data_IF_992626151470
#
_entry.id   IF_992626151470
#
_cell.length_a   1.000
_cell.length_b   1.000
_cell.length_c   1.000
_cell.angle_alpha   90.00
_cell.angle_beta   90.00
_cell.angle_gamma   90.00
#
_symmetry.space_group_name_H-M   'P 1'
#
loop_
_entity.id
_entity.type
_entity.pdbx_description
1 polymer ?
#
# COMPACT_ATOMS: atom_id res chain seq x y z
N UNK A 1 -25.52 78.58 -8.66
CA UNK A 1 -26.05 78.03 -9.92
C UNK A 1 -25.28 77.30 -10.45
N UNK A 2 -25.58 76.46 -11.30
CA UNK A 2 -24.98 75.47 -12.61
C UNK A 2 -23.01 75.57 -12.51
N UNK A 3 -22.84 74.57 -12.92
CA UNK A 3 -23.45 73.28 -13.75
C UNK A 3 -21.83 72.28 -13.64
N UNK A 4 -22.09 71.34 -14.25
CA UNK A 4 -21.28 70.33 -14.91
C UNK A 4 -20.08 69.69 -13.81
N UNK A 5 -20.79 67.98 -14.15
CA UNK A 5 -19.21 66.92 -14.24
C UNK A 5 -19.02 66.28 -15.52
N UNK A 6 -18.29 65.54 -16.15
CA UNK A 6 -16.65 65.29 -15.27
C UNK A 6 -15.50 65.05 -16.24
N UNK A 7 -14.54 64.53 -15.86
CA UNK A 7 -13.88 63.65 -16.84
C UNK A 7 -12.73 62.45 -15.88
N UNK A 8 -13.23 61.36 -15.75
CA UNK A 8 -12.34 60.56 -17.12
C UNK A 8 -10.88 60.89 -17.26
N UNK A 9 -9.23 60.45 -16.91
CA UNK A 9 -9.40 58.70 -16.72
C UNK A 9 -8.18 58.78 -16.14
N UNK A 10 -7.70 57.38 -15.35
CA UNK A 10 -8.19 55.99 -14.99
C UNK A 10 -7.76 55.50 -13.90
N UNK A 11 -7.75 54.35 -13.63
CA UNK A 11 -7.39 53.79 -12.46
C UNK A 11 -6.91 52.11 -13.18
N UNK A 12 -5.95 52.18 -12.94
CA UNK A 12 -4.76 50.93 -13.63
C UNK A 12 -5.29 49.51 -12.43
N UNK A 13 -6.34 49.16 -12.81
CA UNK A 13 -6.73 47.66 -12.03
C UNK A 13 -5.82 46.85 -12.75
N UNK A 14 -4.47 46.21 -11.92
CA UNK A 14 -3.65 45.21 -12.24
C UNK A 14 -4.62 44.06 -11.45
N UNK A 15 -5.33 43.68 -12.22
CA UNK A 15 -6.21 42.18 -12.76
C UNK A 15 -4.77 40.95 -12.42
N UNK A 16 -4.20 40.60 -11.34
CA UNK A 16 -3.22 39.70 -11.51
C UNK A 16 -4.28 38.55 -11.27
N UNK A 17 -4.81 38.14 -12.15
CA UNK A 17 -5.20 37.15 -12.91
C UNK A 17 -4.30 36.22 -13.14
N UNK A 18 -3.47 35.75 -12.05
CA UNK A 18 -2.96 34.46 -11.89
C UNK A 18 -3.75 33.37 -12.86
N UNK A 19 -3.65 33.06 -13.77
CA UNK A 19 -4.39 32.13 -14.27
C UNK A 19 -4.10 30.53 -13.55
N UNK A 20 -5.39 30.07 -13.47
CA UNK A 20 -5.35 28.69 -13.03
C UNK A 20 -4.53 28.19 -12.36
N UNK A 21 -3.08 28.00 -11.46
CA UNK A 21 -2.77 26.69 -10.97
C UNK A 21 -4.08 25.78 -10.66
N UNK A 22 -4.29 25.10 -11.85
CA UNK A 22 -5.06 24.08 -12.12
C UNK A 22 -4.31 23.34 -12.31
N UNK A 23 -3.45 22.53 -11.08
CA UNK A 23 -2.68 21.18 -11.56
C UNK A 23 -3.45 19.97 -11.39
N UNK A 24 -3.72 19.99 -12.68
CA UNK A 24 -4.51 18.65 -13.80
C UNK A 24 -3.91 17.58 -12.71
N UNK A 25 -5.20 16.89 -12.40
CA UNK A 25 -4.76 15.06 -12.11
C UNK A 25 -4.23 14.74 -13.57
N UNK A 26 -2.84 14.58 -13.74
CA UNK A 26 -2.36 13.64 -14.61
C UNK A 26 -2.67 12.83 -14.42
N UNK A 27 -3.58 12.03 -15.23
CA UNK A 27 -3.96 10.56 -15.45
C UNK A 27 -2.54 9.74 -15.02
N UNK A 28 -2.39 8.88 -13.79
CA UNK A 28 -0.93 8.65 -13.20
C UNK A 28 -0.78 7.68 -14.14
N UNK A 29 -1.30 6.77 -14.66
CA UNK A 29 -1.30 5.95 -16.09
C UNK A 29 -0.70 6.87 -17.04
N UNK A 30 -0.29 7.51 -17.23
CA UNK A 30 0.89 8.54 -18.36
C UNK A 30 1.83 8.88 -17.60
N UNK A 31 2.22 8.64 -16.51
CA UNK A 31 3.58 9.31 -15.79
C UNK A 31 4.70 7.94 -15.89
N UNK A 32 5.05 7.78 -17.00
CA UNK A 32 6.40 6.67 -17.45
C UNK A 32 7.70 7.03 -16.32
N UNK A 33 7.71 8.26 -15.90
CA UNK A 33 8.97 8.84 -14.83
C UNK A 33 8.53 8.20 -13.87
N UNK A 34 7.22 8.31 -13.21
CA UNK A 34 6.83 7.78 -11.97
C UNK A 34 7.19 6.39 -11.85
N UNK A 35 6.33 5.92 -12.81
CA UNK A 35 5.87 4.10 -12.66
C UNK A 35 8.11 3.52 -12.80
N UNK A 36 8.59 4.29 -13.52
CA UNK A 36 10.17 3.63 -13.26
C UNK A 36 10.72 4.03 -12.27
N UNK A 37 10.39 5.35 -11.39
CA UNK A 37 10.93 5.10 -9.72
C UNK A 37 10.18 4.52 -8.89
N UNK A 38 9.34 3.79 -9.18
CA UNK A 38 8.31 3.15 -8.41
C UNK A 38 8.30 1.55 -8.38
N UNK A 39 9.04 1.09 -9.90
CA UNK A 39 10.02 -0.07 -9.91
C UNK A 39 11.34 -0.18 -9.28
N UNK A 40 12.00 0.77 -9.32
CA UNK A 40 13.04 0.96 -8.19
C UNK A 40 12.94 0.92 -6.93
N UNK A 41 11.95 0.92 -6.66
CA UNK A 41 11.43 1.55 -4.91
C UNK A 41 10.83 0.21 -4.84
N UNK A 42 10.19 -0.73 -5.46
CA UNK A 42 9.90 -2.72 -5.14
C UNK A 42 10.81 -3.68 -5.97
N UNK A 43 11.81 -2.92 -6.39
CA UNK A 43 13.04 -3.78 -6.39
C UNK A 43 13.97 -3.68 -5.03
N UNK A 44 13.61 -2.17 -4.41
CA UNK A 44 14.66 -2.29 -3.17
C UNK A 44 13.96 -3.04 -1.86
N UNK A 45 12.22 -3.02 -2.06
CA UNK A 45 11.66 -4.16 -1.13
C UNK A 45 11.80 -5.48 -1.03
N UNK A 46 12.48 -5.89 -2.22
CA UNK A 46 12.24 -7.32 -2.49
C UNK A 46 13.61 -8.01 -2.17
N UNK A 47 14.61 -6.91 -2.14
CA UNK A 47 16.04 -6.84 -1.78
C UNK A 47 15.81 -6.96 -0.59
N UNK A 48 15.11 -5.96 0.60
CA UNK A 48 14.98 -5.89 2.09
C UNK A 48 14.36 -7.00 2.22
N UNK A 49 13.72 -7.98 1.71
CA UNK A 49 13.10 -8.85 2.07
C UNK A 49 13.57 -10.19 1.77
N UNK A 50 14.68 -9.97 1.27
CA UNK A 50 15.82 -11.53 0.45
C UNK A 50 15.33 -11.79 -0.82
N UNK A 51 14.42 -11.21 -1.56
CA UNK A 51 13.89 -11.62 -2.45
C UNK A 51 14.63 -11.62 -4.27
N UNK A 52 15.71 -10.18 -4.04
CA UNK A 52 16.38 -10.16 -5.41
C UNK A 52 17.20 -10.98 -5.91
N UNK A 53 17.43 -12.18 -4.80
CA UNK A 53 18.15 -13.59 -5.01
C UNK A 53 17.22 -14.48 -6.14
N UNK A 54 15.92 -14.18 -6.13
CA UNK A 54 14.61 -14.91 -6.60
C UNK A 54 14.51 -14.18 -8.16
N UNK A 55 13.89 -12.97 -7.75
CA UNK A 55 13.10 -12.00 -8.02
C UNK A 55 13.75 -10.78 -8.64
N UNK A 56 13.87 -10.22 -9.91
CA UNK A 56 14.36 -8.80 -10.21
C UNK A 56 13.12 -8.32 -10.84
N UNK A 57 12.65 -7.02 -11.21
CA UNK A 57 12.38 -6.08 -11.83
C UNK A 57 12.55 -6.00 -13.37
N UNK A 58 11.71 -6.74 -14.30
CA UNK A 58 12.09 -5.88 -15.71
C UNK A 58 11.30 -5.47 -16.60
N UNK A 59 11.08 -4.00 -15.48
CA UNK A 59 10.57 -2.75 -16.60
C UNK A 59 8.88 -2.84 -16.04
N UNK A 60 7.98 -1.95 -16.40
CA UNK A 60 6.83 -1.17 -16.54
C UNK A 60 6.49 -0.95 -17.52
N UNK A 61 5.35 -1.90 -17.73
CA UNK A 61 4.23 -1.30 -19.26
C UNK A 61 2.84 -0.83 -18.60
N UNK A 62 2.21 0.22 -19.42
CA UNK A 62 0.62 0.99 -19.27
C UNK A 62 0.41 0.65 -20.56
N UNK A 63 -0.76 -0.17 -20.17
CA UNK A 63 -1.67 0.15 -20.92
C UNK A 63 -3.13 0.78 -20.54
N UNK A 64 -3.56 1.21 -21.66
CA UNK A 64 -5.29 1.79 -21.78
C UNK A 64 -6.47 1.78 -20.12
N UNK A 65 -6.18 0.68 -19.50
CA UNK A 65 -6.61 0.63 -18.29
C UNK A 65 -6.00 -0.24 -17.02
N UNK A 66 -4.40 -0.20 -17.17
CA UNK A 66 -3.55 -1.32 -16.39
C UNK A 66 -2.08 -0.95 -16.57
N UNK A 67 -1.24 -1.13 -15.51
CA UNK A 67 0.31 -0.75 -15.17
C UNK A 67 0.76 -2.04 -14.74
N UNK A 68 0.98 -2.76 -15.72
CA UNK A 68 2.10 -4.09 -15.45
C UNK A 68 3.53 -3.88 -14.81
N UNK A 69 3.62 -4.66 -13.76
CA UNK A 69 5.23 -4.38 -13.23
C UNK A 69 6.01 -6.41 -14.13
N UNK A 70 6.80 -6.05 -14.81
CA UNK A 70 7.38 -7.57 -15.02
C UNK A 70 8.36 -7.58 -13.52
N UNK A 71 8.23 -8.60 -13.70
CA UNK A 71 9.01 -9.83 -12.53
C UNK A 71 9.90 -10.67 -13.34
N UNK A 72 11.39 -10.78 -13.37
CA UNK A 72 12.03 -12.08 -14.19
C UNK A 72 13.08 -13.09 -13.25
N UNK A 73 13.65 -13.90 -13.45
CA UNK A 73 14.45 -14.23 -12.49
C UNK A 73 15.64 -13.95 -12.46
N UNK A 74 16.28 -13.78 -11.49
CA UNK A 74 17.53 -13.09 -11.15
C UNK A 74 18.75 -13.57 -11.40
N UNK A 75 18.66 -15.05 -11.30
CA UNK A 75 19.80 -16.44 -11.91
C UNK A 75 20.08 -16.21 -13.18
N UNK A 76 21.21 -17.13 -13.35
CA UNK A 76 22.04 -17.35 -14.83
C UNK A 76 20.85 -18.92 -15.22
N UNK A 77 20.59 -18.60 -16.90
CA UNK A 77 19.62 -19.64 -17.36
C UNK A 77 20.31 -20.62 -17.53
N UNK A 78 19.48 -21.63 -16.81
CA UNK A 78 18.72 -23.10 -16.96
C UNK A 78 17.41 -23.07 -15.98
N UNK A 79 17.69 -22.14 -14.81
CA UNK A 79 16.70 -22.07 -13.54
C UNK A 79 15.16 -22.17 -14.03
N UNK A 80 15.37 -22.09 -15.20
CA UNK A 80 13.11 -21.91 -15.49
C UNK A 80 12.34 -22.87 -14.62
N UNK A 81 12.67 -24.79 -14.69
CA UNK A 81 12.55 -25.39 -14.21
C UNK A 81 11.98 -25.36 -12.88
N UNK A 82 13.64 -24.78 -12.14
CA UNK A 82 13.22 -24.52 -10.62
C UNK A 82 12.65 -23.29 -10.28
N UNK A 83 12.31 -22.67 -11.11
CA UNK A 83 11.39 -21.77 -10.83
C UNK A 83 10.42 -21.44 -10.15
N UNK A 84 9.36 -22.67 -11.23
CA UNK A 84 8.04 -23.32 -10.45
C UNK A 84 8.32 -23.70 -9.25
N UNK A 85 9.44 -24.35 -8.61
CA UNK A 85 9.64 -24.80 -7.14
C UNK A 85 9.63 -24.04 -6.12
N UNK A 86 10.48 -23.03 -6.47
CA UNK A 86 10.77 -21.70 -6.20
C UNK A 86 9.09 -21.24 -5.82
N UNK A 87 8.29 -20.90 -6.62
CA UNK A 87 7.28 -20.20 -6.23
C UNK A 87 6.48 -21.07 -5.64
N UNK A 88 6.28 -22.21 -5.79
CA UNK A 88 5.15 -23.13 -5.08
C UNK A 88 5.74 -23.34 -3.72
N UNK A 89 6.94 -23.39 -3.36
CA UNK A 89 7.35 -23.58 -2.61
C UNK A 89 7.38 -22.21 -1.44
N UNK A 90 7.44 -20.92 -1.88
CA UNK A 90 7.13 -19.94 -1.37
C UNK A 90 5.55 -19.40 -1.35
N UNK A 91 5.22 -19.75 -1.48
CA UNK A 91 3.58 -19.64 -1.80
C UNK A 91 3.18 -20.53 -0.97
N UNK A 92 3.53 -21.78 -0.59
CA UNK A 92 3.33 -22.35 0.49
C UNK A 92 3.42 -22.17 1.87
N UNK A 93 4.81 -21.76 1.98
CA UNK A 93 5.79 -21.57 2.87
C UNK A 93 4.97 -20.51 4.23
N UNK A 94 5.22 -19.24 3.06
CA UNK A 94 4.16 -17.80 3.53
C UNK A 94 3.19 -17.99 4.02
N UNK A 95 2.31 -18.85 3.14
CA UNK A 95 0.98 -18.94 3.32
C UNK A 95 0.79 -19.73 4.53
N UNK A 96 1.15 -20.72 5.36
CA UNK A 96 1.35 -21.44 6.30
C UNK A 96 1.99 -20.51 7.24
N UNK A 97 2.93 -19.82 7.22
CA UNK A 97 3.05 -18.50 8.32
C UNK A 97 2.17 -17.94 8.84
N UNK A 98 1.56 -16.70 7.50
CA UNK A 98 0.11 -16.49 7.98
C UNK A 98 -1.04 -17.00 8.02
N UNK A 99 -1.14 -18.63 8.11
CA UNK A 99 -2.38 -19.27 8.66
C UNK A 99 -3.51 -18.91 7.51
N UNK A 100 -2.71 -18.86 5.82
CA UNK A 100 -3.42 -19.12 4.51
C UNK A 100 -4.78 -17.41 4.96
N UNK A 101 -4.37 -16.46 5.69
CA UNK A 101 -5.39 -15.40 5.52
C UNK A 101 -5.01 -14.39 4.55
N UNK A 102 -3.75 -14.01 4.24
CA UNK A 102 -2.78 -13.49 3.37
C UNK A 102 -1.91 -13.92 2.34
N UNK A 103 -1.61 -13.92 1.05
CA UNK A 103 -1.62 -15.45 -0.09
C UNK A 103 -0.42 -14.58 -0.54
N UNK A 104 0.91 -15.51 -0.84
CA UNK A 104 2.24 -14.68 -1.29
C UNK A 104 1.89 -13.45 -2.58
N UNK A 105 0.96 -13.95 -3.23
CA UNK A 105 0.92 -13.45 -4.26
C UNK A 105 -0.38 -11.68 -3.99
N UNK A 106 -0.86 -12.14 -2.94
CA UNK A 106 -1.65 -10.70 -2.53
C UNK A 106 -0.65 -9.94 -2.21
N UNK A 107 0.34 -10.44 -1.25
CA UNK A 107 1.30 -9.29 -0.89
C UNK A 107 1.93 -8.72 -1.85
N UNK A 108 2.56 -9.55 -2.87
CA UNK A 108 3.00 -8.68 -4.57
C UNK A 108 2.36 -7.82 -4.65
N UNK A 109 0.85 -8.21 -5.24
CA UNK A 109 0.35 -7.16 -5.86
C UNK A 109 -0.43 -6.23 -4.97
N UNK A 110 -0.19 -5.93 -3.67
CA UNK A 110 -0.58 -5.15 -2.48
C UNK A 110 0.39 -3.83 -2.67
N UNK A 111 1.86 -4.33 -2.22
CA UNK A 111 2.72 -3.88 -2.55
C UNK A 111 2.81 -2.82 -3.66
N UNK A 112 2.89 -3.02 -5.37
CA UNK A 112 2.64 -3.09 -6.12
C UNK A 112 1.45 -1.99 -6.16
N UNK A 113 0.57 -2.13 -5.88
CA UNK A 113 -1.08 -1.35 -5.90
C UNK A 113 -0.50 -0.12 -5.29
N UNK A 114 0.08 0.29 -3.90
CA UNK A 114 0.48 0.88 -2.76
C UNK A 114 1.76 1.62 -3.34
N UNK A 115 2.84 1.12 -4.26
CA UNK A 115 4.14 1.70 -4.99
C UNK A 115 3.55 2.93 -5.97
N UNK A 116 2.78 2.30 -7.40
CA UNK A 116 1.99 2.77 -7.99
C UNK A 116 0.89 3.33 -7.98
N UNK A 117 0.12 3.87 -6.65
CA UNK A 117 -1.09 4.55 -5.85
C UNK A 117 -2.35 4.33 -7.13
N UNK A 118 -2.30 2.83 -7.52
CA UNK A 118 -3.62 2.43 -8.38
C UNK A 118 -4.05 1.34 -7.44
N UNK A 119 -5.15 1.43 -7.49
CA UNK A 119 -6.08 0.41 -7.04
C UNK A 119 -5.46 -0.98 -7.68
N UNK A 120 -5.64 -2.36 -7.20
CA UNK A 120 -5.38 -3.53 -7.27
C UNK A 120 -6.05 -4.16 -8.70
N UNK A 121 -7.00 -3.86 -8.84
CA UNK A 121 -7.69 -3.92 -10.60
C UNK A 121 -7.10 -3.31 -11.58
N UNK A 122 -6.60 -1.93 -11.28
CA UNK A 122 -5.69 -1.37 -11.97
C UNK A 122 -4.33 -1.95 -12.37
N UNK A 123 -3.74 -2.77 -11.75
CA UNK A 123 -2.50 -3.24 -11.55
C UNK A 123 -2.69 -4.85 -11.61
N UNK A 124 -1.16 -5.32 -12.43
CA UNK A 124 -0.85 -6.79 -12.71
C UNK A 124 0.98 -6.67 -12.57
N UNK A 125 0.61 -7.83 -11.84
CA UNK A 125 2.12 -8.40 -11.87
C UNK A 125 2.59 -9.79 -12.74
N UNK A 126 3.19 -9.38 -13.45
CA UNK A 126 4.03 -10.26 -14.60
C UNK A 126 4.90 -11.03 -14.75
N UNK A 127 5.56 -12.11 -13.61
CA UNK A 127 6.40 -13.22 -13.21
C UNK A 127 6.77 -13.89 -14.32
N UNK A 128 7.85 -13.89 -15.20
CA UNK A 128 8.16 -14.54 -16.25
C UNK A 128 9.31 -14.81 -16.10
N UNK A 129 10.18 -16.63 -16.99
CA UNK A 129 11.29 -16.25 -17.35
C UNK A 129 11.48 -15.85 -19.13
N UNK A 130 13.20 -15.17 -18.64
CA UNK A 130 13.52 -14.77 -19.99
C UNK A 130 13.30 -15.70 -21.10
N UNK A 131 13.23 -16.82 -21.30
CA UNK A 131 13.15 -18.00 -22.18
C UNK A 131 11.77 -17.85 -22.58
N UNK A 132 11.24 -18.19 -23.97
CA UNK A 132 9.98 -18.16 -23.93
C UNK A 132 9.56 -19.44 -23.88
N UNK A 133 8.12 -19.43 -23.01
CA UNK A 133 7.21 -20.59 -23.08
C UNK A 133 7.11 -21.48 -21.93
N UNK A 134 8.15 -20.95 -21.17
CA UNK A 134 8.36 -21.84 -20.01
C UNK A 134 7.40 -22.14 -18.32
N UNK A 135 7.88 -20.76 -18.08
CA UNK A 135 6.54 -20.40 -16.84
C UNK A 135 6.52 -18.96 -16.77
N UNK A 136 5.57 -18.71 -17.05
CA UNK A 136 4.69 -17.29 -16.72
C UNK A 136 3.26 -17.35 -15.58
N UNK A 137 3.67 -16.83 -14.67
CA UNK A 137 2.46 -16.25 -13.57
C UNK A 137 1.85 -14.77 -13.79
N UNK A 138 0.85 -14.28 -13.99
CA UNK A 138 0.33 -13.46 -13.79
C UNK A 138 -0.22 -13.03 -12.64
N UNK A 139 -0.42 -11.89 -12.47
CA UNK A 139 -1.08 -11.75 -10.50
C UNK A 139 -1.84 -10.74 -11.14
N UNK A 140 -3.18 -10.35 -10.60
CA UNK A 140 -4.02 -9.84 -11.14
C UNK A 140 -5.13 -9.44 -10.09
N UNK A 141 -5.99 -7.89 -10.03
CA UNK A 141 -6.57 -7.59 -9.10
C UNK A 141 -8.27 -7.58 -9.75
N UNK A 142 -9.04 -7.85 -9.45
CA UNK A 142 -10.77 -7.41 -10.17
C UNK A 142 -11.26 -6.40 -9.23
N UNK A 143 -12.12 -6.09 -9.88
CA UNK A 143 -12.71 -4.61 -8.68
C UNK A 143 -13.85 -5.10 -7.99
N UNK A 144 -14.18 -6.46 -7.64
CA UNK A 144 -14.52 -7.27 -6.33
C UNK A 144 -13.58 -6.77 -5.28
N UNK A 145 -12.18 -6.54 -5.02
CA UNK A 145 -11.24 -6.78 -4.74
C UNK A 145 -10.39 -8.17 -4.48
N UNK A 146 -10.73 -8.87 -5.21
CA UNK A 146 -9.89 -10.84 -5.34
C UNK A 146 -8.83 -9.93 -5.88
N UNK A 147 -8.20 -10.62 -5.47
CA UNK A 147 -6.32 -10.47 -6.16
C UNK A 147 -6.15 -12.52 -6.63
N UNK A 148 -6.50 -12.54 -7.94
CA UNK A 148 -5.86 -14.03 -8.59
C UNK A 148 -4.93 -14.00 -9.01
N UNK A 149 -4.15 -15.18 -9.49
CA UNK A 149 -3.18 -16.01 -10.17
C UNK A 149 -3.70 -16.95 -11.69
N UNK A 150 -2.99 -16.48 -12.68
CA UNK A 150 -3.05 -16.74 -13.88
C UNK A 150 -2.18 -17.36 -14.17
N UNK A 151 -1.53 -18.72 -14.68
CA UNK A 151 -0.44 -19.03 -15.24
C UNK A 151 -0.72 -20.33 -16.09
N UNK A 152 0.83 -20.76 -16.34
CA UNK A 152 1.16 -21.66 -17.02
C UNK A 152 2.04 -22.24 -16.19
N UNK A 153 1.62 -23.36 -15.69
CA UNK A 153 2.46 -24.19 -14.75
C UNK A 153 3.02 -25.42 -15.40
N UNK A 154 4.88 -25.61 -15.17
CA UNK A 154 4.88 -26.46 -16.16
C UNK A 154 4.57 -27.94 -15.00
N UNK A 155 4.83 -29.23 -15.67
CA UNK A 155 4.71 -30.61 -15.03
C UNK A 155 5.94 -31.29 -14.54
N UNK A 156 6.58 -30.32 -13.35
CA UNK A 156 7.98 -30.91 -12.97
C UNK A 156 7.88 -32.81 -12.72
N UNK A 157 9.33 -32.96 -13.37
CA UNK A 157 9.06 -34.71 -13.40
C UNK A 157 10.33 -34.74 -12.25
N UNK A 158 10.60 -33.96 -11.65
CA UNK A 158 12.26 -34.24 -10.69
C UNK A 158 12.30 -33.24 -9.71
N UNK A 159 12.93 -32.99 -8.29
CA UNK A 159 12.92 -32.63 -6.87
C UNK A 159 14.41 -31.97 -6.95
N UNK A 160 15.11 -30.56 -7.20
CA UNK A 160 16.36 -30.09 -6.87
C UNK A 160 16.34 -29.27 -5.24
N UNK A 161 16.63 -29.46 -4.44
CA UNK A 161 16.80 -28.92 -2.86
C UNK A 161 17.35 -27.43 -3.45
N UNK A 162 16.23 -26.22 -3.42
CA UNK A 162 16.80 -24.94 -3.60
C UNK A 162 16.72 -24.64 -2.20
N UNK A 163 18.10 -23.83 -1.30
CA UNK A 163 18.14 -23.34 -0.41
C UNK A 163 17.01 -21.91 -0.76
N UNK A 164 16.24 -22.06 0.37
CA UNK A 164 15.11 -20.10 0.54
C UNK A 164 15.18 -19.85 1.88
N UNK A 165 15.77 -19.08 1.94
CA UNK A 165 15.99 -18.06 2.45
C UNK A 165 14.55 -17.38 3.54
N UNK A 166 13.85 -18.27 4.08
CA UNK A 166 12.39 -18.15 4.90
C UNK A 166 12.36 -17.65 5.42
N UNK A 167 13.20 -17.40 6.48
CA UNK A 167 13.04 -16.69 8.21
C UNK A 167 12.74 -14.64 7.79
N UNK A 168 13.47 -14.62 6.97
CA UNK A 168 13.13 -13.05 6.45
C UNK A 168 11.48 -12.94 5.26
N UNK A 169 11.25 -14.22 4.95
CA UNK A 169 10.17 -13.63 4.14
C UNK A 169 8.56 -14.11 4.85
N UNK A 170 8.40 -14.51 6.54
CA UNK A 170 7.61 -14.50 7.28
C UNK A 170 7.67 -13.37 7.87
N UNK A 171 8.40 -12.32 7.93
CA UNK A 171 8.45 -10.85 8.48
C UNK A 171 8.33 -10.20 7.09
N UNK A 172 7.61 -10.29 6.05
CA UNK A 172 7.56 -9.12 5.37
C UNK A 172 5.59 -8.37 5.54
N UNK A 173 5.11 -8.89 6.67
CA UNK A 173 4.04 -8.70 7.11
C UNK A 173 3.69 -8.10 7.80
N UNK A 174 3.55 -6.44 7.70
CA UNK A 174 2.68 -5.85 8.81
C UNK A 174 1.04 -5.73 8.97
N UNK A 175 0.48 -5.49 9.87
CA UNK A 175 -0.71 -6.53 10.04
C UNK A 175 -0.98 -7.77 11.15
N UNK A 176 -2.52 -7.68 11.29
CA UNK A 176 -2.68 -8.41 12.77
C UNK A 176 -3.61 -9.26 12.79
N UNK A 177 -4.08 -9.42 13.94
CA UNK A 177 -5.60 -10.09 14.18
C UNK A 177 -5.74 -9.86 15.66
N UNK A 178 -6.83 -9.32 16.06
CA UNK A 178 -7.46 -9.99 17.51
C UNK A 178 -8.94 -10.16 16.93
N UNK A 179 -9.39 -11.43 17.54
CA UNK A 179 -10.45 -12.56 17.95
C UNK A 179 -10.65 -12.37 19.60
N UNK A 180 -10.45 -11.80 20.53
CA UNK A 180 -10.80 -11.62 22.00
C UNK A 180 -11.74 -9.98 21.52
N UNK A 181 -12.61 -10.17 20.86
CA UNK A 181 -13.60 -9.00 21.03
C UNK A 181 -14.98 -9.59 21.58
N UNK A 182 -15.58 -9.33 22.15
CA UNK A 182 -16.94 -9.24 23.04
C UNK A 182 -18.23 -9.63 22.07
N UNK A 183 -18.52 -11.56 21.48
CA UNK A 183 -19.55 -11.71 20.90
C UNK A 183 -21.07 -11.44 20.84
N UNK A 184 -20.75 -10.22 21.68
CA UNK A 184 -22.34 -9.46 21.79
C UNK A 184 -22.22 -8.12 20.81
N UNK A 185 -21.18 -7.65 20.90
CA UNK A 185 -20.64 -6.68 19.81
C UNK A 185 -21.17 -7.06 18.02
N UNK A 186 -21.70 -6.30 17.70
CA UNK A 186 -22.07 -6.52 16.46
C UNK A 186 -20.79 -6.30 15.52
N UNK A 187 -20.58 -6.85 14.22
CA UNK A 187 -20.26 -6.34 12.77
C UNK A 187 -19.70 -4.88 12.88
N UNK A 188 -20.83 -4.43 12.77
CA UNK A 188 -21.29 -2.74 12.73
C UNK A 188 -20.66 -1.78 14.11
N UNK A 189 -20.84 -2.51 14.78
CA UNK A 189 -20.50 -1.49 16.56
C UNK A 189 -18.94 -1.61 16.32
N UNK A 190 -18.41 -2.84 16.20
CA UNK A 190 -17.17 -3.14 16.04
C UNK A 190 -16.16 -1.62 14.93
N UNK A 191 -16.80 -1.65 13.81
CA UNK A 191 -16.26 -1.37 13.29
C UNK A 191 -16.41 0.11 13.04
N UNK A 192 -18.14 0.39 13.40
CA UNK A 192 -17.77 2.24 13.66
C UNK A 192 -17.00 2.28 15.22
N UNK A 193 -16.80 1.86 16.23
CA UNK A 193 -15.99 2.00 17.21
C UNK A 193 -13.91 2.19 16.92
N UNK A 194 -13.66 1.30 16.47
CA UNK A 194 -12.51 1.42 15.66
C UNK A 194 -12.10 2.66 14.69
N UNK A 195 -12.91 2.78 13.90
CA UNK A 195 -13.31 4.24 12.56
C UNK A 195 -13.33 5.37 13.90
N UNK A 196 -14.20 5.53 15.04
CA UNK A 196 -14.16 6.72 16.10
C UNK A 196 -13.48 6.92 16.79
N UNK A 197 -12.20 5.37 17.20
CA UNK A 197 -10.72 5.76 17.79
C UNK A 197 -9.90 6.26 16.96
N UNK A 198 -10.18 5.90 15.48
CA UNK A 198 -9.09 6.20 14.45
C UNK A 198 -8.79 7.67 14.67
N UNK A 199 -10.19 8.34 14.05
CA UNK A 199 -10.38 9.56 13.68
C UNK A 199 -10.49 10.82 14.95
N UNK A 200 -11.15 10.26 15.94
CA UNK A 200 -11.29 11.07 17.32
C UNK A 200 -10.09 11.28 18.44
N UNK A 201 -9.60 9.71 18.60
CA UNK A 201 -8.93 9.51 19.47
C UNK A 201 -7.70 9.36 19.55
N UNK A 202 -6.84 8.79 18.05
CA UNK A 202 -5.69 8.43 17.45
C UNK A 202 -5.26 9.17 16.67
N UNK A 203 -5.83 9.71 16.16
CA UNK A 203 -5.76 10.94 15.17
C UNK A 203 -6.22 12.64 14.95
N UNK A 204 -6.91 12.77 16.08
CA UNK A 204 -7.38 13.83 16.31
C UNK A 204 -6.11 14.50 16.61
N UNK A 205 -5.82 16.12 16.26
CA UNK A 205 -4.81 16.90 16.69
C UNK A 205 -3.73 16.61 16.30
N UNK A 206 -3.19 15.59 14.99
CA UNK A 206 -1.97 14.75 14.35
C UNK A 206 -2.07 16.33 13.36
N UNK A 207 -0.64 15.77 12.48
CA UNK A 207 -0.11 16.89 11.05
C UNK A 207 1.38 16.53 11.28
N UNK A 208 1.53 17.74 10.38
CA UNK A 208 2.89 18.40 10.58
C UNK A 208 2.94 19.44 11.33
N UNK A 209 4.20 19.43 12.37
CA UNK A 209 4.13 20.91 13.00
C UNK A 209 3.77 22.44 12.38
N UNK A 210 3.09 23.08 12.59
CA UNK A 210 3.06 24.62 11.84
C UNK A 210 2.01 24.45 10.63
N UNK A 211 2.27 23.45 10.13
CA UNK A 211 1.63 23.72 8.42
C UNK A 211 0.06 23.26 8.14
N UNK A 212 0.12 21.89 8.46
CA UNK A 212 -1.13 20.95 8.03
C UNK A 212 -1.70 19.80 9.34
N UNK A 213 -2.84 19.93 9.29
CA UNK A 213 -3.25 19.16 10.21
C UNK A 213 -3.09 17.46 9.26
N UNK A 214 -3.42 16.34 9.82
CA UNK A 214 -3.38 15.27 9.28
C UNK A 214 -4.88 15.22 7.98
N UNK A 215 -4.97 14.69 7.14
CA UNK A 215 -5.74 14.93 6.02
C UNK A 215 -5.97 13.49 5.93
N UNK A 216 -7.59 13.22 6.52
CA UNK A 216 -8.19 11.18 6.08
C UNK A 216 -8.82 11.86 5.14
N UNK A 217 -8.64 10.62 4.33
CA UNK A 217 -9.48 9.42 3.11
C UNK A 217 -10.06 8.81 3.82
N UNK A 218 -11.35 8.69 3.76
CA UNK A 218 -12.36 7.52 4.70
C UNK A 218 -13.00 6.47 2.80
N UNK A 219 -12.88 7.33 1.63
CA UNK A 219 -13.59 6.71 0.50
C UNK A 219 -14.05 5.12 0.33
N UNK A 220 -12.97 4.27 0.66
CA UNK A 220 -12.83 3.29 0.79
C UNK A 220 -13.32 2.61 1.96
N UNK A 221 -14.85 2.71 1.83
CA UNK A 221 -15.63 2.09 3.22
C UNK A 221 -16.73 1.43 2.67
N UNK A 222 -16.82 -0.08 3.30
CA UNK A 222 -17.92 -0.63 2.92
C UNK A 222 -18.51 -1.23 4.28
N UNK A 223 -19.38 -2.27 4.45
CA UNK A 223 -20.25 -2.57 5.54
C UNK A 223 -19.39 -3.28 6.61
N UNK A 224 -18.11 -4.14 6.26
CA UNK A 224 -17.53 -5.14 7.48
C UNK A 224 -16.40 -4.78 6.89
N UNK A 225 -15.69 -3.92 6.15
CA UNK A 225 -14.28 -3.73 5.82
C UNK A 225 -14.03 -2.23 5.54
N UNK A 226 -12.77 -1.18 5.86
CA UNK A 226 -12.43 -0.24 4.76
C UNK A 226 -11.00 -0.19 4.95
N UNK A 227 -10.75 0.90 3.98
CA UNK A 227 -8.81 0.84 3.81
C UNK A 227 -9.34 2.73 4.18
N UNK A 228 -8.74 3.32 4.88
CA UNK A 228 -8.50 4.61 5.39
C UNK A 228 -7.32 5.37 5.15
N UNK A 229 -6.94 5.99 4.37
CA UNK A 229 -5.34 6.83 4.21
C UNK A 229 -5.23 7.71 4.97
N UNK A 230 -4.62 8.28 6.10
CA UNK A 230 -3.87 9.37 6.92
C UNK A 230 -2.67 10.16 5.84
N UNK A 231 -2.50 11.23 5.76
CA UNK A 231 -1.45 11.77 4.93
C UNK A 231 -1.25 13.29 6.14
N UNK A 232 0.19 14.04 5.10
CA UNK A 232 0.71 14.80 6.15
C UNK A 232 0.32 14.97 7.63
N UNK A 233 0.88 13.76 8.09
CA UNK A 233 1.62 13.21 9.06
C UNK A 233 2.94 13.28 9.08
N UNK A 234 3.99 13.46 10.40
CA UNK A 234 4.99 13.47 11.02
C UNK A 234 5.65 13.44 12.09
N UNK A 235 6.34 13.30 12.32
CA UNK A 235 6.88 12.75 13.94
C UNK A 235 5.97 11.87 14.59
N UNK A 236 5.24 10.69 13.98
CA UNK A 236 4.64 9.84 14.16
C UNK A 236 4.85 8.49 14.58
N UNK A 237 5.68 8.14 13.69
CA UNK A 237 6.38 6.73 13.14
C UNK A 237 8.24 7.64 13.34
N UNK A 238 8.44 8.78 12.58
CA UNK A 238 10.52 8.70 12.40
C UNK A 238 9.77 9.87 13.20
N UNK A 239 11.19 10.32 13.52
CA UNK A 239 11.67 11.45 14.94
C UNK A 239 11.56 12.67 14.41
N UNK A 240 11.87 13.09 13.12
CA UNK A 240 12.16 14.33 12.49
C UNK A 240 12.43 14.59 10.74
N UNK A 241 12.30 15.39 10.18
CA UNK A 241 12.24 16.03 8.57
C UNK A 241 11.81 14.78 7.39
N UNK A 242 10.72 14.48 7.91
CA UNK A 242 9.71 13.35 7.14
C UNK A 242 8.27 13.65 7.26
N UNK A 243 7.63 13.52 6.14
CA UNK A 243 6.32 13.39 5.64
C UNK A 243 6.01 11.78 5.76
N UNK A 244 4.67 11.86 6.35
CA UNK A 244 4.69 10.49 6.69
C UNK A 244 2.93 9.99 6.16
N UNK A 245 2.81 8.84 5.56
CA UNK A 245 1.44 8.38 5.31
C UNK A 245 1.40 7.33 5.83
N UNK A 246 -0.15 6.62 6.31
CA UNK A 246 -0.81 5.56 6.72
C UNK A 246 -1.77 5.37 5.86
N UNK A 247 -1.94 4.59 5.72
CA UNK A 247 -2.81 3.23 4.93
C UNK A 247 -3.30 2.04 6.02
N UNK A 248 -4.35 2.05 6.18
CA UNK A 248 -4.49 0.93 7.73
C UNK A 248 -5.78 0.33 6.66
N UNK A 249 -6.34 -0.73 6.44
CA UNK A 249 -7.27 -2.01 5.84
C UNK A 249 -7.39 -2.83 6.55
N UNK A 250 -9.09 -2.39 7.41
CA UNK A 250 -9.67 -3.27 8.61
C UNK A 250 -10.99 -4.10 8.28
N UNK A 251 -10.66 -4.90 8.50
CA UNK A 251 -11.67 -6.26 8.18
C UNK A 251 -12.44 -6.67 9.70
N UNK A 252 -13.79 -6.83 9.62
CA UNK A 252 -13.96 -7.28 10.57
C UNK A 252 -15.22 -8.58 10.68
N UNK A 253 -14.89 -9.89 10.74
CA UNK A 253 -15.98 -10.99 10.22
C UNK A 253 -16.34 -11.22 11.59
N UNK A 254 -17.81 -11.75 11.31
CA UNK A 254 -17.95 -12.78 12.36
C UNK A 254 -17.97 -13.94 11.98
N UNK A 255 -17.03 -15.15 13.09
CA UNK A 255 -16.79 -16.60 12.92
C UNK A 255 -16.77 -17.44 13.85
N UNK A 256 -17.84 -18.27 14.09
CA UNK A 256 -18.09 -19.56 15.28
C UNK A 256 -18.30 -18.44 16.55
N UNK A 257 -19.46 -17.66 16.31
CA UNK A 257 -20.18 -16.83 17.44
C UNK A 257 -18.89 -15.71 17.85
N UNK A 258 -18.04 -15.53 17.32
CA UNK A 258 -17.32 -14.55 17.81
C UNK A 258 -16.52 -13.36 16.46
N UNK A 259 -16.36 -11.98 17.17
CA UNK A 259 -15.65 -11.34 16.32
C UNK A 259 -14.56 -11.20 16.10
N UNK A 260 -13.99 -11.17 14.95
CA UNK A 260 -12.53 -11.55 14.58
C UNK A 260 -12.59 -10.03 13.82
N UNK A 261 -11.67 -9.21 14.31
CA UNK A 261 -10.86 -7.98 13.79
C UNK A 261 -9.35 -8.55 12.88
N UNK A 262 -9.40 -8.17 11.90
CA UNK A 262 -8.17 -8.46 11.15
C UNK A 262 -7.75 -6.83 10.66
N UNK A 263 -6.63 -6.59 10.52
CA UNK A 263 -5.70 -4.90 9.95
C UNK A 263 -4.85 -5.53 9.08
N UNK A 264 -4.56 -4.97 7.71
CA UNK A 264 -3.00 -4.56 7.67
C UNK A 264 -2.58 -2.80 7.19
N UNK A 265 -1.54 -2.73 7.65
CA UNK A 265 -0.67 -1.68 7.91
C UNK A 265 0.25 -1.15 7.16
N UNK A 266 0.05 -0.07 6.48
CA UNK A 266 1.34 0.00 5.34
C UNK A 266 1.88 1.87 5.49
N UNK A 267 3.34 2.16 6.40
CA UNK A 267 3.89 2.96 6.24
C UNK A 267 4.04 3.72 5.18
N UNK A 268 4.19 4.47 4.44
CA UNK A 268 5.10 5.26 3.28
C UNK A 268 5.67 6.82 3.92
N UNK A 269 7.16 7.30 3.75
CA UNK A 269 7.79 8.27 4.21
C UNK A 269 8.33 9.03 2.78
N UNK A 270 8.51 9.97 3.47
CA UNK A 270 9.36 10.93 2.08
C UNK A 270 9.85 12.59 2.50
N UNK A 271 10.81 12.64 2.09
CA UNK A 271 11.62 13.81 2.91
C UNK A 271 11.04 15.22 2.30
N UNK A 272 10.33 16.16 3.31
CA UNK A 272 10.40 17.53 2.40
C UNK A 272 10.29 18.37 3.64
N UNK A 273 10.82 19.98 3.80
CA UNK A 273 10.63 20.92 4.79
C UNK A 273 9.55 21.32 5.20
N UNK A 274 9.02 21.77 4.13
CA UNK A 274 7.34 23.19 4.45
C UNK A 274 6.19 22.46 3.86
N UNK A 275 6.58 21.64 2.61
CA UNK A 275 5.26 20.94 1.75
C UNK A 275 5.62 19.58 2.00
N UNK A 276 4.37 18.69 1.79
CA UNK A 276 4.51 16.85 1.36
C UNK A 276 5.48 16.74 0.33
N UNK A 277 6.28 16.26 0.18
CA UNK A 277 6.95 15.25 -0.87
C UNK A 277 5.93 14.91 -2.03
N UNK A 278 6.03 15.04 -3.28
CA UNK A 278 5.16 14.40 -4.55
C UNK A 278 5.04 13.08 -4.36
N UNK A 279 3.81 12.75 -4.63
CA UNK A 279 3.25 11.17 -4.41
C UNK A 279 5.08 10.08 -5.36
N UNK A 280 5.48 10.57 -5.99
CA UNK A 280 6.83 9.89 -6.33
C UNK A 280 7.98 9.78 -5.38
N UNK A 281 8.16 11.15 -4.50
CA UNK A 281 8.86 10.97 -3.64
C UNK A 281 9.00 9.87 -2.63
N UNK A 282 7.58 9.07 -2.05
CA UNK A 282 7.22 8.37 -0.89
C UNK A 282 7.89 7.10 -1.11
N UNK A 283 8.48 6.44 -0.27
CA UNK A 283 9.16 5.55 -0.26
C UNK A 283 8.54 4.81 1.07
N UNK A 284 8.24 3.07 1.32
CA UNK A 284 7.67 2.48 2.47
C UNK A 284 8.61 2.07 3.45
N UNK A 285 7.52 2.46 4.74
CA UNK A 285 8.16 2.39 5.60
C UNK A 285 8.76 1.00 5.92
N UNK A 286 8.30 -0.15 5.83
CA UNK A 286 8.77 -1.52 5.38
C UNK A 286 10.24 -2.04 5.24
N UNK A 287 10.32 -1.42 3.79
CA UNK A 287 11.86 -1.33 3.41
C UNK A 287 13.11 -0.61 4.22
N UNK A 288 12.89 0.30 4.95
CA UNK A 288 13.50 1.27 5.49
C UNK A 288 13.26 1.39 7.13
N UNK A 289 12.66 1.56 7.73
CA UNK A 289 12.33 1.70 9.08
C UNK A 289 11.41 0.72 10.02
N UNK A 290 11.17 -0.59 9.04
CA UNK A 290 10.29 -1.94 9.70
C UNK A 290 10.39 -2.07 11.05
N UNK A 291 11.49 -1.53 12.54
CA UNK A 291 11.25 -2.04 13.58
C UNK A 291 10.32 -1.18 14.36
N UNK A 292 10.40 0.06 13.85
CA UNK A 292 9.89 1.51 14.03
C UNK A 292 8.48 1.18 13.64
N UNK A 293 7.97 0.91 12.46
CA UNK A 293 6.64 0.72 11.95
C UNK A 293 6.02 -0.52 12.78
N UNK A 294 6.52 -1.37 12.97
CA UNK A 294 5.89 -2.39 13.44
C UNK A 294 5.62 -1.91 14.98
N UNK A 295 6.29 -1.22 15.80
CA UNK A 295 6.44 -1.02 17.18
C UNK A 295 5.43 0.14 17.09
N UNK A 296 5.22 0.90 16.01
CA UNK A 296 3.92 1.75 15.89
C UNK A 296 2.93 0.92 15.72
N UNK A 297 2.78 0.20 15.35
CA UNK A 297 1.38 -0.61 14.24
C UNK A 297 0.77 -1.75 15.88
N UNK A 298 1.72 -1.68 16.82
CA UNK A 298 1.13 -2.76 17.77
C UNK A 298 1.05 -1.95 18.54
N UNK A 299 1.68 -0.77 18.53
CA UNK A 299 0.80 0.32 19.99
C UNK A 299 -0.41 0.60 19.59
N UNK A 300 -0.75 1.06 18.03
CA UNK A 300 -1.88 1.36 17.95
C UNK A 300 -3.18 0.10 18.20
N UNK A 301 -2.74 -1.09 17.47
CA UNK A 301 -4.03 -1.81 17.64
C UNK A 301 -3.48 -2.76 18.84
N UNK A 302 -2.83 -1.95 20.00
CA UNK A 302 -3.00 -2.68 21.10
C UNK A 302 -4.17 -1.49 21.71
N UNK A 303 -4.26 0.04 21.35
CA UNK A 303 -4.93 0.71 21.99
C UNK A 303 -6.44 0.76 21.29
N UNK A 304 -6.26 0.43 20.02
CA UNK A 304 -7.43 0.33 19.74
C UNK A 304 -8.22 -1.18 20.27
N UNK A 305 -7.72 -2.24 20.45
CA UNK A 305 -8.44 -2.99 21.27
C UNK A 305 -8.35 -2.35 22.83
N UNK A 306 -7.77 -2.05 23.64
CA UNK A 306 -8.24 -1.35 24.88
C UNK A 306 -9.14 -0.50 24.81
N UNK A 307 -9.60 -0.17 24.15
CA UNK A 307 -10.82 1.23 23.13
C UNK A 307 -12.31 0.17 23.55
N UNK A 308 -12.17 -0.80 22.14
CA UNK A 308 -13.14 -2.22 22.24
C UNK A 308 -13.82 -2.62 23.47
N UNK A 309 -12.99 -2.87 24.44
CA UNK A 309 -13.19 -3.49 25.55
C UNK A 309 -13.85 -2.66 27.07
N UNK A 310 -13.48 -1.18 25.99
CA UNK A 310 -14.08 0.03 27.69
C UNK A 310 -15.71 0.30 26.91
N UNK A 311 -16.31 -0.60 25.35
CA UNK A 311 -17.39 -0.53 24.99
C UNK A 311 -18.31 -1.91 25.24
N UNK A 312 -17.86 -2.49 26.02
CA UNK A 312 -18.77 -3.95 26.60
C UNK A 312 -19.41 -3.40 27.83
#
# INVERSE_FOLDING_TARGET
MSRFLPSRTWVFLLAFCCPALAFSQFDLQRDSAFFAAQESEFQSWLKANDMDLTFRTDGVSIDSDRVYLFLTFAGEDPACESLQTIWDSWERQFNMAHGFRKLFHEKLLETWSVLSELSVDSTEIVVRCKGQGLFNIRIYGRADGRILTQGNEMKIMGGGVIPIPFETLKEVYTGGRNSNIDHKLSVRKVRLAVGDYLLNHWYEGKGTPILYNVRVDTSASYYNEFTWEFSHLGHEVLDEGFYEYHRIRIEVRERNDQIELTWDFTGKFGSGILFPPRRNDYKLMETYYKDDLEAYEKKLFRKITEYLQKQQ
#
